data_IF_389011852854
#
_entry.id   IF_389011852854
#
_cell.length_a   1.000
_cell.length_b   1.000
_cell.length_c   1.000
_cell.angle_alpha   90.00
_cell.angle_beta   90.00
_cell.angle_gamma   90.00
#
_symmetry.space_group_name_H-M   'P 1'
#
loop_
_entity.id
_entity.type
_entity.pdbx_description
1 polymer ?
#
# COMPACT_ATOMS: atom_id res chain seq x y z
N UNK A 1 -30.36 -8.83 -12.97
CA UNK A 1 -29.56 -8.51 -11.57
C UNK A 1 -28.59 -8.91 -11.69
N UNK A 2 -27.29 -8.26 -11.26
CA UNK A 2 -26.04 -9.01 -11.40
C UNK A 2 -26.27 -9.78 -10.09
N UNK A 3 -25.61 -11.38 -9.93
CA UNK A 3 -26.13 -12.37 -8.79
C UNK A 3 -24.82 -12.27 -8.08
N UNK A 4 -23.91 -11.56 -8.15
CA UNK A 4 -22.61 -11.40 -7.30
C UNK A 4 -21.58 -10.35 -7.39
N UNK A 5 -21.10 -9.61 -6.74
CA UNK A 5 -19.64 -8.95 -6.68
C UNK A 5 -18.34 -9.58 -7.39
N UNK A 6 -18.06 -10.62 -6.90
CA UNK A 6 -17.04 -11.53 -7.25
C UNK A 6 -16.46 -11.85 -8.26
N UNK A 7 -17.21 -12.12 -9.51
CA UNK A 7 -17.31 -12.04 -11.07
C UNK A 7 -16.65 -10.85 -11.76
N UNK A 8 -16.62 -9.65 -10.91
CA UNK A 8 -16.82 -8.28 -11.35
C UNK A 8 -14.99 -8.42 -11.29
N UNK A 9 -14.06 -7.85 -12.54
CA UNK A 9 -13.43 -6.91 -12.75
C UNK A 9 -11.68 -6.32 -11.48
N UNK A 10 -13.12 -5.49 -10.74
CA UNK A 10 -12.55 -5.10 -9.98
C UNK A 10 -12.53 -5.87 -8.35
N UNK A 11 -12.67 -6.56 -8.08
CA UNK A 11 -12.49 -7.53 -6.99
C UNK A 11 -11.16 -8.28 -7.52
N UNK A 12 -10.87 -9.25 -8.45
CA UNK A 12 -9.69 -9.50 -8.78
C UNK A 12 -8.25 -8.42 -8.68
N UNK A 13 -8.76 -6.87 -9.70
CA UNK A 13 -7.55 -6.02 -8.88
C UNK A 13 -7.34 -6.02 -7.61
N UNK A 14 -8.29 -5.61 -6.78
CA UNK A 14 -8.30 -5.40 -5.42
C UNK A 14 -7.20 -6.58 -4.71
N UNK A 15 -7.64 -7.75 -5.49
CA UNK A 15 -6.77 -9.25 -4.67
C UNK A 15 -5.31 -8.66 -5.32
N UNK A 16 -5.24 -8.58 -6.77
CA UNK A 16 -3.83 -8.49 -7.14
C UNK A 16 -2.80 -7.25 -6.49
N UNK A 17 -3.29 -6.09 -6.06
CA UNK A 17 -3.08 -4.93 -5.73
C UNK A 17 -2.85 -5.08 -4.26
N UNK A 18 -3.67 -5.65 -3.21
CA UNK A 18 -3.18 -5.84 -1.75
C UNK A 18 -3.11 -6.89 -1.17
N UNK A 19 -2.75 -7.77 -2.20
CA UNK A 19 -2.41 -8.82 -1.78
C UNK A 19 -1.26 -9.57 -2.56
N UNK A 20 -1.09 -9.90 -3.91
CA UNK A 20 -0.37 -10.52 -4.98
C UNK A 20 0.86 -9.55 -4.96
N UNK A 21 0.93 -8.01 -5.10
CA UNK A 21 1.73 -7.03 -5.19
C UNK A 21 2.45 -6.81 -4.00
N UNK A 22 2.48 -7.14 -3.18
CA UNK A 22 3.29 -6.80 -1.79
C UNK A 22 3.88 -7.57 -1.52
N UNK A 23 3.49 -8.86 -1.87
CA UNK A 23 4.42 -9.87 -1.50
C UNK A 23 5.32 -10.30 -2.59
N UNK A 24 4.80 -9.97 -3.79
CA UNK A 24 6.09 -10.06 -4.82
C UNK A 24 7.17 -8.74 -4.64
N UNK A 25 6.58 -7.73 -4.27
CA UNK A 25 8.08 -6.59 -3.88
C UNK A 25 8.58 -6.96 -2.67
N UNK A 26 8.27 -7.67 -1.62
CA UNK A 26 8.90 -8.41 -0.52
C UNK A 26 9.42 -9.39 -1.18
N UNK A 27 9.13 -10.33 -1.56
CA UNK A 27 10.14 -11.49 -2.03
C UNK A 27 11.03 -10.94 -3.26
N UNK A 28 10.73 -9.93 -4.26
CA UNK A 28 12.00 -9.11 -4.80
C UNK A 28 12.70 -8.84 -4.32
N UNK A 29 12.57 -8.09 -2.97
CA UNK A 29 14.13 -7.64 -1.98
C UNK A 29 14.50 -8.74 -1.30
N UNK A 30 14.19 -9.56 -0.90
CA UNK A 30 14.31 -10.61 -0.18
C UNK A 30 15.63 -11.20 -1.15
N UNK A 31 15.36 -11.24 -3.11
CA UNK A 31 16.22 -11.89 -3.36
C UNK A 31 17.85 -10.78 -3.80
N UNK A 32 17.17 -9.27 -3.52
CA UNK A 32 18.24 -8.03 -3.96
C UNK A 32 18.69 -8.08 -2.16
N UNK A 33 20.27 -8.77 -2.44
CA UNK A 33 21.66 -8.71 -2.21
C UNK A 33 22.15 -7.03 -1.62
N UNK A 34 21.16 -5.83 -2.14
CA UNK A 34 21.70 -5.05 -1.54
C UNK A 34 20.77 -3.74 -2.69
N UNK A 35 20.22 -2.71 -1.62
CA UNK A 35 18.47 -1.78 -2.18
C UNK A 35 19.30 -0.27 -1.70
N UNK A 36 19.32 0.73 -2.94
CA UNK A 36 19.38 1.94 -3.16
C UNK A 36 18.68 2.47 -2.14
N UNK A 37 18.64 3.65 -1.68
CA UNK A 37 18.41 4.50 -0.96
C UNK A 37 17.31 5.00 -2.08
N UNK A 38 17.22 5.21 -3.46
CA UNK A 38 16.15 5.77 -4.23
C UNK A 38 15.05 4.52 -4.23
N UNK A 39 15.82 3.43 -4.50
CA UNK A 39 14.59 2.38 -4.97
C UNK A 39 14.01 2.00 -3.34
N UNK A 40 14.60 1.99 -1.78
CA UNK A 40 13.58 2.15 -0.70
C UNK A 40 12.42 3.47 -0.86
N UNK A 41 13.02 4.87 -0.88
CA UNK A 41 12.04 5.45 -1.37
C UNK A 41 10.36 5.53 -2.68
N UNK A 42 10.91 4.93 -3.89
CA UNK A 42 9.92 4.69 -4.87
C UNK A 42 9.31 3.42 -4.34
N UNK A 43 9.72 2.49 -3.31
CA UNK A 43 9.14 1.35 -3.18
C UNK A 43 8.11 2.08 -1.93
N UNK A 44 8.38 2.85 -1.00
CA UNK A 44 7.59 3.69 0.38
C UNK A 44 6.45 4.65 -0.71
N UNK A 45 6.85 5.08 -1.72
CA UNK A 45 5.77 5.79 -2.47
C UNK A 45 5.30 4.91 -3.20
N UNK A 46 5.36 3.93 -4.08
CA UNK A 46 4.52 2.97 -4.26
C UNK A 46 3.39 2.44 -3.56
N UNK A 47 3.72 2.13 -2.15
CA UNK A 47 3.04 1.43 -1.08
C UNK A 47 1.71 2.22 -0.93
N UNK A 48 2.12 3.69 -0.96
CA UNK A 48 1.26 4.66 -0.30
C UNK A 48 0.23 4.39 -1.24
N UNK A 49 0.86 4.63 -2.78
CA UNK A 49 -0.40 4.45 -3.80
C UNK A 49 -0.87 3.84 -3.93
N UNK A 50 -0.77 1.95 -3.43
CA UNK A 50 -1.22 1.06 -3.36
C UNK A 50 -2.00 1.19 -2.36
N UNK A 51 -1.78 1.65 -1.50
CA UNK A 51 -2.86 1.79 -0.18
C UNK A 51 -3.94 2.67 -0.65
N UNK A 52 -3.67 3.91 -1.54
CA UNK A 52 -4.88 4.87 -1.41
C UNK A 52 -5.94 3.78 -2.94
N UNK A 53 -4.94 3.12 -3.80
CA UNK A 53 -5.99 2.22 -4.75
C UNK A 53 -6.57 1.36 -3.73
N UNK A 54 -6.05 0.39 -3.48
CA UNK A 54 -7.20 -0.30 -2.09
C UNK A 54 -8.00 0.61 -1.55
N UNK A 55 -7.87 1.57 -1.01
CA UNK A 55 -9.16 2.28 -0.11
C UNK A 55 -10.44 2.58 -1.83
N UNK A 56 -10.04 3.41 -2.68
CA UNK A 56 -10.40 3.29 -3.82
C UNK A 56 -11.84 2.05 -4.01
N UNK A 57 -11.04 1.36 -4.39
CA UNK A 57 -11.68 -0.15 -4.77
C UNK A 57 -12.67 -1.18 -3.46
N UNK A 58 -12.28 -0.89 -2.64
CA UNK A 58 -12.75 -1.04 -1.25
C UNK A 58 -14.10 -0.38 -1.59
N UNK A 59 -14.28 0.99 -1.88
CA UNK A 59 -15.40 1.57 -1.49
C UNK A 59 -16.48 1.23 -2.67
N UNK A 60 -15.37 1.42 -3.51
CA UNK A 60 -16.71 0.78 -5.01
C UNK A 60 -17.23 -0.42 -5.01
N UNK A 61 -16.50 -1.56 -4.11
CA UNK A 61 -17.36 -2.35 -4.32
C UNK A 61 -18.17 -2.43 -2.96
N UNK A 62 -17.99 -2.52 -2.39
CA UNK A 62 -18.88 -1.76 -0.61
C UNK A 62 -20.34 -1.56 -2.08
N UNK A 63 -19.83 -0.60 -2.33
CA UNK A 63 -21.17 0.53 -2.84
C UNK A 63 -21.99 -0.67 -4.23
N UNK A 64 -20.82 -1.49 -4.96
CA UNK A 64 -21.84 -2.36 -5.39
C UNK A 64 -22.68 -3.52 -4.86
N UNK A 65 -21.49 -3.91 -3.88
CA UNK A 65 -22.39 -4.81 -2.66
C UNK A 65 -23.71 -4.26 -2.21
N UNK A 66 -24.07 -3.44 -2.04
CA UNK A 66 -25.66 -2.99 -1.29
C UNK A 66 -26.51 -3.25 -2.39
N UNK A 67 -25.74 -3.42 -3.62
CA UNK A 67 -26.87 -3.06 -4.80
C UNK A 67 -27.13 -4.50 -5.25
N UNK A 68 -26.58 -5.60 -4.73
CA UNK A 68 -26.49 -7.00 -4.91
C UNK A 68 -27.52 -7.62 -3.95
N UNK A 69 -28.73 -8.85 -4.16
CA UNK A 69 -29.27 -10.00 -3.38
C UNK A 69 -28.53 -10.85 -3.53
N UNK A 70 -27.01 -10.80 -2.84
CA UNK A 70 -26.19 -11.66 -3.00
C UNK A 70 -25.87 -12.25 -1.39
N UNK A 71 -25.95 -13.13 -0.90
CA UNK A 71 -25.70 -13.53 0.98
C UNK A 71 -24.06 -13.69 0.62
N UNK A 72 -23.55 -14.03 -0.63
CA UNK A 72 -22.47 -14.09 -0.18
C UNK A 72 -21.51 -12.87 -0.17
N UNK A 73 -21.89 -11.48 -0.90
CA UNK A 73 -21.62 -9.99 -0.62
C UNK A 73 -22.08 -9.57 0.73
N UNK A 74 -23.17 -9.77 1.08
CA UNK A 74 -23.06 -9.47 2.26
C UNK A 74 -22.73 -9.68 3.51
N UNK A 75 -22.26 -11.12 3.20
CA UNK A 75 -21.10 -12.08 4.39
C UNK A 75 -19.75 -11.21 4.14
N UNK A 76 -19.07 -10.51 3.50
CA UNK A 76 -18.06 -10.45 3.38
C UNK A 76 -17.70 -8.82 3.41
N UNK A 77 -18.76 -8.04 2.97
CA UNK A 77 -18.87 -6.35 2.45
C UNK A 77 -19.47 -6.22 4.07
N UNK A 78 -20.07 -6.56 4.49
CA UNK A 78 -20.86 -6.13 5.85
C UNK A 78 -20.83 -6.65 7.17
N UNK A 79 -19.95 -7.98 7.34
CA UNK A 79 -19.04 -8.80 8.15
C UNK A 79 -17.91 -8.10 8.36
N UNK A 80 -17.55 -8.63 9.75
CA UNK A 80 -15.56 -8.68 10.58
C UNK A 80 -14.74 -8.91 8.82
N UNK A 81 -14.66 -9.41 8.01
CA UNK A 81 -14.17 -9.44 6.73
C UNK A 81 -14.14 -8.28 6.34
N UNK A 82 -15.03 -7.97 6.13
CA UNK A 82 -14.65 -6.18 5.35
C UNK A 82 -14.06 -4.94 6.37
N UNK A 83 -14.29 -5.34 7.70
CA UNK A 83 -13.27 -4.68 8.00
C UNK A 83 -11.85 -4.72 7.78
N UNK A 84 -11.98 -6.21 8.03
CA UNK A 84 -10.19 -6.43 7.77
C UNK A 84 -9.51 -6.72 6.70
N UNK A 85 -10.42 -6.57 5.83
CA UNK A 85 -10.05 -5.80 4.42
C UNK A 85 -9.81 -4.21 4.71
N UNK A 86 -9.72 -3.69 5.35
CA UNK A 86 -9.49 -2.29 5.32
C UNK A 86 -8.16 -2.07 6.04
N UNK A 87 -7.90 -3.13 7.08
CA UNK A 87 -6.58 -3.44 7.49
C UNK A 87 -5.46 -3.09 6.47
N UNK A 88 -5.46 -3.52 5.19
CA UNK A 88 -4.50 -3.98 4.31
C UNK A 88 -4.35 -2.56 3.70
N UNK A 89 -4.96 -1.93 3.56
CA UNK A 89 -4.53 -0.44 2.87
C UNK A 89 -3.50 0.78 3.78
N UNK A 90 -4.14 0.52 5.05
CA UNK A 90 -3.62 0.98 6.68
C UNK A 90 -2.34 0.52 6.61
N UNK A 91 -1.99 -0.98 6.57
CA UNK A 91 -0.45 -1.33 6.91
C UNK A 91 0.42 -0.53 5.53
N UNK A 92 -0.11 -0.76 4.21
CA UNK A 92 0.93 -0.25 3.04
C UNK A 92 0.74 1.23 3.63
N UNK A 93 -0.18 2.11 3.60
CA UNK A 93 0.25 3.34 4.02
C UNK A 93 0.98 3.56 5.17
N UNK A 94 1.17 2.89 5.71
CA UNK A 94 1.58 3.38 7.24
C UNK A 94 3.37 2.57 7.27
N UNK A 95 3.36 1.64 6.29
CA UNK A 95 4.62 1.07 6.22
C UNK A 95 5.42 2.33 4.86
N UNK A 96 4.57 2.60 4.14
CA UNK A 96 5.11 3.32 2.79
C UNK A 96 5.49 4.76 3.23
N UNK A 97 4.80 5.15 4.52
CA UNK A 97 5.33 6.58 4.98
C UNK A 97 6.14 6.42 6.11
N UNK A 98 6.47 5.53 6.66
CA UNK A 98 7.81 5.23 7.52
C UNK A 98 9.03 5.02 6.74
N UNK A 99 8.86 4.22 5.24
CA UNK A 99 10.14 4.31 4.63
C UNK A 99 10.06 5.13 3.77
N UNK A 100 9.36 6.19 3.12
CA UNK A 100 9.83 7.54 2.98
C UNK A 100 10.53 8.58 3.57
N UNK A 101 10.06 8.58 4.92
CA UNK A 101 10.24 8.85 6.38
C UNK A 101 11.70 9.17 6.50
N UNK A 102 12.14 7.65 6.51
CA UNK A 102 13.54 6.71 6.72
C UNK A 102 14.67 7.45 5.95
N UNK A 103 13.88 7.76 4.63
CA UNK A 103 14.97 8.24 3.36
C UNK A 103 14.88 9.45 3.42
N UNK A 104 14.78 10.18 3.71
CA UNK A 104 14.29 12.09 4.00
C UNK A 104 14.65 12.03 4.86
N UNK A 105 14.82 11.99 6.12
CA UNK A 105 15.65 12.49 7.46
C UNK A 105 17.02 11.68 7.07
N UNK A 106 17.36 10.43 6.72
CA UNK A 106 19.06 10.35 6.06
C UNK A 106 19.59 11.11 5.49
N UNK A 107 18.80 11.70 4.25
CA UNK A 107 19.45 12.49 3.44
C UNK A 107 19.34 13.75 3.74
N UNK A 108 18.71 14.43 4.94
CA UNK A 108 18.70 15.60 5.49
C UNK A 108 19.84 15.62 6.43
N UNK A 109 20.02 14.71 7.34
CA UNK A 109 21.11 14.69 8.58
C UNK A 109 22.58 14.60 7.51
N UNK A 110 22.27 13.77 6.33
CA UNK A 110 23.51 14.04 5.48
C UNK A 110 24.17 15.30 4.87
N UNK A 111 22.82 15.99 4.62
CA UNK A 111 23.18 17.33 4.14
C UNK A 111 23.92 18.71 5.47
N UNK A 112 23.02 17.98 6.26
CA UNK A 112 23.61 18.69 7.49
C UNK A 112 25.12 18.45 8.10
N UNK A 113 25.30 17.30 8.08
CA UNK A 113 27.00 17.10 8.15
C UNK A 113 27.77 17.44 7.07
N UNK A 114 27.25 17.65 5.84
CA UNK A 114 28.28 18.18 4.60
C UNK A 114 28.29 19.74 5.41
N UNK A 115 27.09 20.60 5.60
CA UNK A 115 27.06 22.06 6.01
C UNK A 115 28.03 22.64 7.12
N UNK A 116 27.89 21.54 8.11
CA UNK A 116 28.77 21.76 9.42
C UNK A 116 29.86 21.49 9.37
N UNK A 117 30.94 20.98 8.13
CA UNK A 117 31.85 20.26 7.80
C UNK A 117 32.72 21.46 6.91
N UNK A 118 31.70 22.12 5.77
CA UNK A 118 32.12 22.87 5.31
C UNK A 118 32.28 24.47 5.67
N UNK A 119 31.71 24.72 6.99
CA UNK A 119 31.45 26.08 7.84
C UNK A 119 31.91 25.96 9.25
N UNK A 120 32.50 24.31 9.44
CA UNK A 120 33.62 24.78 10.42
C UNK A 120 34.99 25.30 10.62
N UNK A 121 35.25 25.52 9.39
CA UNK A 121 37.04 26.08 9.08
C UNK A 121 37.17 27.74 8.66
N UNK A 122 35.47 28.59 8.84
CA UNK A 122 35.55 29.44 8.96
C UNK A 122 35.10 30.06 10.32
#
# INVERSE_FOLDING_TARGET
MPSSVFPELRFWLLIAVSLVLPIAIYLALLFRRAVSSLTVLALGMLLIVLAGVDVYLLQSLSHLAEKTVSVLDDAVFLSEVGLALYVLPVLFGGIGVNLVSHVLLRHLTQAERRFDAEHRDD
#
